data_IF_561882364630
#
_entry.id   IF_561882364630
#
_cell.length_a   1.000
_cell.length_b   1.000
_cell.length_c   1.000
_cell.angle_alpha   90.00
_cell.angle_beta   90.00
_cell.angle_gamma   90.00
#
_symmetry.space_group_name_H-M   'P 1'
#
loop_
_entity.id
_entity.type
_entity.pdbx_description
1 polymer ?
#
# COMPACT_ATOMS: atom_id res chain seq x y z
N UNK A 1 -6.27 6.77 -8.96
CA UNK A 1 -6.54 5.25 -9.77
C UNK A 1 -6.80 4.83 -7.91
N UNK A 2 -7.93 4.63 -7.65
CA UNK A 2 -8.34 3.25 -6.64
C UNK A 2 -8.46 2.14 -6.60
N UNK A 3 -7.93 1.57 -5.90
CA UNK A 3 -7.51 -0.02 -5.94
C UNK A 3 -8.35 -0.78 -4.47
N UNK A 4 -7.95 -1.93 -4.06
CA UNK A 4 -8.27 -2.41 -2.79
C UNK A 4 -7.18 -3.48 -2.38
N UNK A 5 -6.33 -3.56 -1.24
CA UNK A 5 -5.76 -4.57 -1.02
C UNK A 5 -6.63 -5.82 -0.98
N UNK A 6 -5.37 -6.97 -1.20
CA UNK A 6 -5.80 -8.15 -1.60
C UNK A 6 -6.16 -9.14 -0.04
N UNK A 7 -5.16 -8.89 0.81
CA UNK A 7 -5.66 -9.49 1.67
C UNK A 7 -5.43 -8.01 3.51
N UNK A 8 -5.05 -8.88 4.21
CA UNK A 8 -4.69 -8.41 5.53
C UNK A 8 -3.60 -7.21 5.69
N UNK A 9 -3.96 -5.75 5.89
CA UNK A 9 -2.88 -4.87 6.04
C UNK A 9 -3.03 -4.54 7.79
N UNK A 10 -1.18 -4.59 7.36
CA UNK A 10 -0.60 -4.48 9.17
C UNK A 10 0.00 -3.23 8.97
N UNK A 11 -0.17 -2.39 7.83
CA UNK A 11 0.80 -1.26 7.68
C UNK A 11 2.26 -0.90 6.68
N UNK A 12 2.84 0.00 7.14
CA UNK A 12 4.39 0.37 6.31
C UNK A 12 5.41 -0.30 7.39
N UNK A 13 6.38 -1.05 6.64
CA UNK A 13 7.45 -1.34 7.54
C UNK A 13 8.61 -1.11 6.69
N UNK A 14 8.77 -0.87 5.82
CA UNK A 14 10.20 -0.12 5.26
C UNK A 14 10.43 -0.91 3.71
N UNK A 15 10.27 -2.21 3.60
CA UNK A 15 10.15 -2.56 2.46
C UNK A 15 8.75 -3.39 2.31
N UNK A 16 7.55 -3.02 2.62
CA UNK A 16 6.22 -3.85 2.42
C UNK A 16 5.81 -4.02 1.20
N UNK A 17 5.30 -5.25 1.00
CA UNK A 17 5.21 -5.82 -0.78
C UNK A 17 3.63 -5.52 -0.35
N UNK A 18 2.87 -5.06 -1.62
CA UNK A 18 1.60 -4.71 -1.37
C UNK A 18 0.22 -5.69 -2.46
N UNK A 19 -0.18 -6.20 -2.01
CA UNK A 19 -0.91 -7.10 -3.53
C UNK A 19 -2.02 -6.78 -3.68
N UNK A 20 -2.83 -6.40 -4.46
CA UNK A 20 -3.84 -5.57 -5.23
C UNK A 20 -5.10 -6.85 -5.54
N UNK A 21 -5.93 -6.43 -5.29
CA UNK A 21 -7.26 -7.17 -5.92
C UNK A 21 -7.36 -6.98 -7.65
N UNK A 22 -6.39 -6.26 -8.46
CA UNK A 22 -6.72 -6.29 -9.77
C UNK A 22 -4.86 -7.31 -10.02
N UNK A 23 -4.40 -7.74 -9.10
CA UNK A 23 -3.21 -8.72 -9.71
C UNK A 23 -2.05 -7.81 -9.36
N UNK A 24 -1.70 -6.71 -9.02
CA UNK A 24 -0.76 -5.91 -9.32
C UNK A 24 0.23 -6.12 -8.05
N UNK A 25 1.49 -5.93 -7.61
CA UNK A 25 2.26 -6.25 -6.59
C UNK A 25 3.05 -4.91 -6.68
N UNK A 26 2.94 -4.37 -5.29
CA UNK A 26 3.40 -3.18 -5.34
C UNK A 26 4.22 -3.18 -4.12
N UNK A 27 5.75 -2.61 -4.16
CA UNK A 27 6.60 -2.58 -2.93
C UNK A 27 7.10 -1.17 -2.51
N UNK A 28 6.72 -1.52 -1.35
CA UNK A 28 7.42 0.48 -0.83
C UNK A 28 8.61 0.57 -1.54
N UNK A 29 8.94 2.03 -1.77
CA UNK A 29 10.21 2.48 -2.41
C UNK A 29 10.71 3.76 -1.30
N UNK A 30 10.19 3.80 0.19
CA UNK A 30 10.69 4.85 0.82
C UNK A 30 10.40 4.52 2.05
N UNK A 31 11.47 4.82 2.86
CA UNK A 31 11.34 4.19 4.71
C UNK A 31 10.39 5.09 4.83
N UNK A 32 9.42 4.39 5.66
CA UNK A 32 8.56 4.99 6.99
C UNK A 32 7.89 3.60 7.14
N UNK A 33 7.75 3.86 8.84
CA UNK A 33 7.38 2.60 9.75
C UNK A 33 6.11 3.01 10.03
N UNK A 34 4.71 2.92 9.88
CA UNK A 34 3.50 3.21 10.64
C UNK A 34 2.79 1.40 10.60
N UNK A 35 2.67 1.15 11.97
CA UNK A 35 1.35 0.07 12.15
C UNK A 35 -0.34 0.50 12.31
N UNK A 36 -0.58 -0.11 11.90
CA UNK A 36 -2.59 0.14 11.60
C UNK A 36 -3.04 -0.97 10.88
N UNK A 37 -3.70 -1.82 11.72
CA UNK A 37 -4.58 -3.10 11.27
C UNK A 37 -5.53 -2.72 10.20
N UNK A 38 -5.76 -3.22 9.23
CA UNK A 38 -7.00 -3.35 8.23
C UNK A 38 -7.19 -4.35 7.59
N UNK A 39 -8.54 -4.80 7.44
CA UNK A 39 -8.63 -5.90 6.67
C UNK A 39 -9.42 -5.10 5.19
N UNK A 40 -8.04 -6.10 4.24
CA UNK A 40 -8.34 -5.42 2.90
C UNK A 40 -9.46 -4.25 2.24
N UNK A 41 -7.76 -2.72 3.22
CA UNK A 41 -8.75 -1.59 2.69
C UNK A 41 -8.74 -1.34 1.47
N UNK A 42 -8.82 -0.32 1.05
CA UNK A 42 -9.13 0.36 -0.54
C UNK A 42 -7.73 1.56 -0.20
N UNK A 43 -6.96 1.33 -1.33
CA UNK A 43 -5.97 2.65 -1.64
C UNK A 43 -6.07 3.25 -2.71
N UNK A 44 -5.23 4.18 -2.71
CA UNK A 44 -5.05 5.28 -3.56
C UNK A 44 -3.86 5.57 -4.38
N UNK A 45 -3.65 5.10 -5.71
CA UNK A 45 -2.40 5.26 -6.32
C UNK A 45 -2.18 6.62 -7.38
N UNK A 46 -1.93 7.29 -7.09
CA UNK A 46 -1.48 8.56 -7.58
C UNK A 46 -0.28 8.76 -7.91
N UNK A 47 0.63 8.30 -9.60
CA UNK A 47 2.01 8.33 -9.66
C UNK A 47 2.36 7.14 -9.37
N UNK A 48 3.70 7.45 -8.51
CA UNK A 48 3.87 6.04 -7.53
C UNK A 48 3.75 6.58 -5.89
N UNK A 49 2.88 7.11 -5.34
CA UNK A 49 2.51 7.45 -4.05
C UNK A 49 1.09 6.51 -4.57
N UNK A 50 1.70 5.64 -3.09
CA UNK A 50 -0.17 4.45 -2.47
C UNK A 50 -0.06 5.55 -1.38
N UNK A 51 -1.54 5.59 -1.65
CA UNK A 51 -2.32 6.04 0.20
C UNK A 51 -3.34 5.20 0.55
N UNK A 52 -2.94 4.67 1.28
CA UNK A 52 -3.94 3.07 2.04
C UNK A 52 -4.54 3.65 3.17
N UNK A 53 -6.19 3.53 2.77
CA UNK A 53 -7.40 4.23 3.62
C UNK A 53 -7.50 3.91 5.25
N UNK A 54 -7.12 5.09 6.05
CA UNK A 54 -6.73 4.53 7.53
C UNK A 54 -5.45 5.13 7.94
N UNK A 55 -4.30 5.07 7.01
CA UNK A 55 -2.54 5.88 6.98
C UNK A 55 -2.79 6.99 7.03
N UNK A 56 -1.75 7.63 7.72
CA UNK A 56 -1.40 9.02 8.00
C UNK A 56 -1.43 9.81 6.78
N UNK A 57 -0.60 9.17 5.85
CA UNK A 57 0.01 9.94 4.59
C UNK A 57 0.21 8.75 3.45
N UNK A 58 0.54 9.05 2.54
CA UNK A 58 0.57 8.64 1.49
C UNK A 58 2.08 8.02 1.34
N UNK A 59 2.99 6.35 0.72
CA UNK A 59 3.78 6.44 0.28
C UNK A 59 4.40 5.97 -0.53
N UNK A 60 5.78 6.36 -1.39
CA UNK A 60 5.93 5.82 -2.66
C UNK A 60 6.34 4.74 -3.02
N UNK A 61 5.43 3.80 -3.33
CA UNK A 61 5.82 2.71 -4.17
C UNK A 61 6.61 2.35 -5.42
N UNK A 62 6.55 1.11 -5.54
CA UNK A 62 7.24 0.80 -6.85
C UNK A 62 6.55 -0.13 -7.43
N UNK A 63 6.35 -0.22 -8.92
CA UNK A 63 5.36 -1.52 -8.96
C UNK A 63 6.39 -3.08 -9.40
N UNK A 64 6.20 -4.10 -8.80
CA UNK A 64 7.24 -5.11 -9.25
C UNK A 64 6.53 -6.30 -9.71
N UNK A 65 4.99 -6.21 -10.16
CA UNK A 65 4.44 -7.05 -10.72
C UNK A 65 3.32 -6.36 -11.48
#
# INVERSE_FOLDING_TARGET
MRRQVEDAWTGWSGDTIVKLTDGSVWRQAEYRYEYRYSYRPHVTIEGNVMHVDGMSRGVRVRRID
#
